data_IF_507737972154
#
_entry.id   IF_507737972154
#
_cell.length_a   1.000
_cell.length_b   1.000
_cell.length_c   1.000
_cell.angle_alpha   90.00
_cell.angle_beta   90.00
_cell.angle_gamma   90.00
#
_symmetry.space_group_name_H-M   'P 1'
#
loop_
_entity.id
_entity.type
_entity.pdbx_description
1 polymer ?
#
# COMPACT_ATOMS: atom_id res chain seq x y z
N UNK A 1 13.42 9.02 20.22
CA UNK A 1 15.09 9.61 20.30
C UNK A 1 16.26 8.41 19.86
N UNK A 2 15.88 7.67 18.50
CA UNK A 2 16.52 6.40 18.01
C UNK A 2 17.25 6.80 16.93
N UNK A 3 17.67 7.74 17.27
CA UNK A 3 18.24 8.34 15.74
C UNK A 3 19.99 8.05 15.51
N UNK A 4 20.44 7.93 16.76
CA UNK A 4 22.40 8.03 16.72
C UNK A 4 23.11 6.95 17.07
N UNK A 5 22.72 5.68 17.07
CA UNK A 5 23.71 4.51 17.33
C UNK A 5 23.17 3.06 16.96
N UNK A 6 22.00 3.16 15.69
CA UNK A 6 21.85 1.97 15.00
C UNK A 6 22.61 1.18 14.17
N UNK A 7 24.02 2.76 13.53
CA UNK A 7 24.79 1.83 12.58
C UNK A 7 25.69 1.07 12.84
N UNK A 8 26.11 1.75 14.67
CA UNK A 8 27.58 1.35 15.17
C UNK A 8 27.10 -0.16 16.16
N UNK A 9 26.23 -0.69 16.15
CA UNK A 9 25.87 -1.48 16.51
C UNK A 9 25.88 -3.07 16.16
N UNK A 10 25.84 -2.85 14.55
CA UNK A 10 25.39 -3.78 13.52
C UNK A 10 26.87 -3.99 12.89
N UNK A 11 27.69 -4.83 13.39
CA UNK A 11 29.16 -5.72 13.38
C UNK A 11 29.02 -6.40 12.11
N UNK A 12 28.12 -6.04 10.78
CA UNK A 12 28.06 -6.45 9.73
C UNK A 12 28.04 -6.16 8.24
N UNK A 13 29.03 -6.61 7.38
CA UNK A 13 28.78 -5.27 6.19
C UNK A 13 27.65 -5.15 5.44
N UNK A 14 26.65 -6.21 5.72
CA UNK A 14 24.93 -6.10 5.26
C UNK A 14 24.31 -4.81 5.32
N UNK A 15 23.79 -4.60 7.13
CA UNK A 15 23.08 -3.95 7.45
C UNK A 15 23.21 -1.94 7.18
N UNK A 16 24.23 -1.74 6.76
CA UNK A 16 24.44 -0.30 6.35
C UNK A 16 24.00 -0.03 4.82
N UNK A 17 23.56 -0.82 4.18
CA UNK A 17 22.79 -1.33 2.22
C UNK A 17 21.75 -1.11 2.73
N UNK A 18 20.96 -2.47 3.35
CA UNK A 18 19.41 -2.36 3.77
C UNK A 18 18.97 -0.99 4.19
N UNK A 19 20.14 0.22 5.35
CA UNK A 19 19.25 1.16 6.03
C UNK A 19 19.16 1.96 5.19
N UNK A 20 20.10 2.29 4.24
CA UNK A 20 20.31 3.50 2.74
C UNK A 20 18.86 2.92 2.06
N UNK A 21 18.76 1.94 1.58
CA UNK A 21 17.93 1.49 0.85
C UNK A 21 15.75 1.87 1.98
N UNK A 22 16.12 1.44 2.94
CA UNK A 22 14.77 1.81 3.64
C UNK A 22 14.29 3.75 3.62
N UNK A 23 15.71 4.10 3.85
CA UNK A 23 15.60 5.38 3.75
C UNK A 23 14.93 6.18 2.42
N UNK A 24 15.95 5.46 1.55
CA UNK A 24 15.88 6.31 0.23
C UNK A 24 13.96 5.53 0.17
N UNK A 25 13.74 4.57 0.15
CA UNK A 25 12.35 3.80 -0.15
C UNK A 25 11.46 5.03 0.33
N UNK A 26 11.54 5.60 1.82
CA UNK A 26 10.80 6.34 2.54
C UNK A 26 10.87 8.04 2.11
N UNK A 27 11.77 7.83 1.28
CA UNK A 27 11.47 9.39 0.82
C UNK A 27 11.20 9.54 -0.31
N UNK A 28 11.33 8.04 -1.30
CA UNK A 28 10.28 7.95 -2.60
C UNK A 28 8.89 7.91 -2.08
N UNK A 29 8.22 7.63 -0.80
CA UNK A 29 6.57 7.65 -0.15
C UNK A 29 6.74 8.66 0.00
N UNK A 30 7.78 9.46 0.55
CA UNK A 30 7.24 10.85 0.61
C UNK A 30 6.97 11.90 -0.57
N UNK A 31 7.40 11.99 -1.47
CA UNK A 31 7.82 12.37 -2.82
C UNK A 31 6.25 12.43 -3.58
N UNK A 32 6.07 10.71 -3.45
CA UNK A 32 4.69 10.23 -3.93
C UNK A 32 3.47 10.81 -2.81
N UNK A 33 3.61 10.82 -1.89
CA UNK A 33 2.72 11.59 -0.75
C UNK A 33 2.52 13.05 -1.24
N UNK A 34 3.44 13.18 -1.28
CA UNK A 34 3.41 15.34 -1.71
C UNK A 34 2.24 15.31 -3.10
N UNK A 35 2.32 13.97 -4.40
CA UNK A 35 1.33 14.30 -5.84
C UNK A 35 0.24 14.09 -5.00
N UNK A 36 -0.27 13.73 -3.71
CA UNK A 36 -1.67 13.57 -3.72
C UNK A 36 -2.02 14.69 -2.60
N UNK A 37 -1.33 15.31 -1.78
CA UNK A 37 -1.25 16.58 -0.81
C UNK A 37 -1.53 17.80 -1.67
N UNK A 38 -0.40 17.97 -2.35
CA UNK A 38 -0.77 18.93 -3.78
C UNK A 38 -1.47 18.81 -4.74
N UNK A 39 -2.32 18.02 -4.73
CA UNK A 39 -3.35 18.06 -5.73
C UNK A 39 -3.09 18.21 -7.06
N UNK A 40 -1.59 16.82 -7.13
CA UNK A 40 -1.36 17.26 -8.26
C UNK A 40 -1.08 15.62 -9.16
N UNK A 41 -2.17 14.96 -8.51
CA UNK A 41 -2.45 13.53 -9.05
C UNK A 41 -4.09 13.64 -9.64
N UNK A 42 -4.17 13.59 -10.63
CA UNK A 42 -5.72 13.35 -11.00
C UNK A 42 -6.75 11.70 -10.48
N UNK A 43 -7.69 11.76 -11.01
CA UNK A 43 -8.52 10.87 -10.36
C UNK A 43 -8.09 9.65 -11.04
N UNK A 44 -7.91 9.59 -12.54
CA UNK A 44 -7.62 8.68 -13.44
C UNK A 44 -6.04 8.38 -13.09
N UNK A 45 -5.28 8.90 -12.41
CA UNK A 45 -3.69 8.43 -12.18
C UNK A 45 -3.86 7.89 -11.08
N UNK A 46 -4.57 8.00 -9.70
CA UNK A 46 -4.35 7.48 -8.63
C UNK A 46 -4.48 6.15 -8.29
N UNK A 47 -4.94 4.91 -9.46
CA UNK A 47 -4.87 3.58 -9.57
C UNK A 47 -3.05 3.19 -9.61
N UNK A 48 -2.77 4.35 -10.66
CA UNK A 48 -1.06 4.33 -10.39
C UNK A 48 -0.26 4.44 -9.77
N UNK A 49 -0.99 4.76 -8.56
CA UNK A 49 0.20 5.61 -7.37
C UNK A 49 -0.03 5.06 -6.36
N UNK A 50 -1.19 4.58 -6.66
CA UNK A 50 -1.51 3.25 -5.61
C UNK A 50 -0.73 1.72 -5.71
N UNK A 51 -0.51 1.69 -7.07
CA UNK A 51 -0.02 0.42 -7.11
C UNK A 51 1.63 0.81 -7.24
N UNK A 52 2.09 1.80 -7.22
CA UNK A 52 3.67 1.95 -7.52
C UNK A 52 3.28 2.26 -5.90
N UNK A 53 3.19 2.69 -4.66
CA UNK A 53 3.26 2.80 -3.18
C UNK A 53 2.80 1.39 -2.65
N UNK A 54 2.29 0.70 -3.38
CA UNK A 54 2.31 -1.19 -2.80
C UNK A 54 3.66 -1.40 -2.68
N UNK A 55 3.50 -1.79 -3.90
CA UNK A 55 5.38 -1.99 -4.41
C UNK A 55 6.31 -1.35 -3.42
N UNK A 56 7.10 0.09 -3.11
CA UNK A 56 7.28 0.82 -2.40
C UNK A 56 7.39 -0.01 -0.72
N UNK A 57 5.57 -0.41 -0.52
CA UNK A 57 5.98 -0.50 0.85
C UNK A 57 6.44 -2.11 0.73
N UNK A 58 6.20 -3.05 -0.34
CA UNK A 58 6.66 -4.94 -0.24
C UNK A 58 8.24 -4.36 -0.18
N UNK A 59 8.80 -3.64 -0.68
CA UNK A 59 10.23 -3.47 -0.53
C UNK A 59 10.93 -3.52 0.53
N UNK A 60 10.06 -2.14 0.84
CA UNK A 60 10.40 -1.31 2.72
C UNK A 60 10.48 -2.60 3.57
N UNK A 61 9.18 -3.43 3.37
CA UNK A 61 8.91 -4.88 4.67
C UNK A 61 9.95 -5.85 4.41
N UNK A 62 10.44 -6.04 3.18
CA UNK A 62 11.42 -7.22 3.09
C UNK A 62 12.75 -6.25 3.33
N UNK A 63 13.22 -5.20 3.10
CA UNK A 63 14.10 -4.23 3.94
C UNK A 63 14.12 -4.42 5.66
N UNK A 64 12.86 -4.20 5.89
CA UNK A 64 12.87 -3.86 7.55
C UNK A 64 12.99 -5.69 8.38
N UNK A 65 12.54 -6.53 7.43
CA UNK A 65 12.68 -8.19 8.12
C UNK A 65 14.15 -8.37 7.52
N UNK A 66 14.82 -8.12 7.07
CA UNK A 66 15.80 -8.52 6.75
C UNK A 66 16.85 -7.55 7.97
N UNK A 67 16.60 -6.54 8.41
CA UNK A 67 17.36 -5.79 9.94
C UNK A 67 16.64 -6.50 10.82
N UNK A 68 15.93 -6.90 11.01
CA UNK A 68 15.13 -7.32 12.32
C UNK A 68 15.34 -8.42 13.05
N UNK A 69 15.83 -9.54 11.34
CA UNK A 69 16.35 -11.03 11.55
C UNK A 69 17.87 -10.82 11.55
N UNK A 70 18.49 -9.56 11.32
CA UNK A 70 19.92 -9.28 11.77
C UNK A 70 19.88 -9.28 12.95
N UNK A 71 19.02 -8.28 13.55
CA UNK A 71 19.32 -7.38 15.14
C UNK A 71 18.62 -8.78 16.03
N UNK A 72 18.02 -9.41 15.61
CA UNK A 72 17.30 -10.99 16.82
C UNK A 72 18.63 -11.73 16.72
N UNK A 73 19.59 -12.23 15.36
CA UNK A 73 20.69 -12.89 15.28
C UNK A 73 21.57 -12.00 16.29
N UNK A 74 21.96 -10.90 16.10
CA UNK A 74 22.67 -10.35 16.78
C UNK A 74 22.93 -9.99 18.17
N UNK A 75 21.23 -10.31 18.91
CA UNK A 75 21.35 -10.02 19.87
C UNK A 75 21.60 -11.83 20.82
N UNK A 76 21.66 -12.38 20.45
CA UNK A 76 22.22 -13.79 21.19
C UNK A 76 23.17 -14.29 21.03
N UNK A 77 23.77 -14.80 22.22
CA UNK A 77 24.78 -15.14 22.51
C UNK A 77 25.62 -16.15 21.49
N UNK A 78 26.95 -15.84 21.65
CA UNK A 78 27.71 -16.50 19.87
C UNK A 78 27.59 -18.35 20.13
N UNK A 79 27.00 -18.81 21.07
CA UNK A 79 27.01 -20.31 21.29
C UNK A 79 25.99 -20.56 20.40
N UNK A 80 24.52 -20.30 20.54
CA UNK A 80 23.65 -19.96 19.75
C UNK A 80 23.75 -20.01 18.56
N UNK A 81 23.94 -18.55 18.10
CA UNK A 81 24.49 -18.64 16.64
C UNK A 81 24.93 -19.28 15.50
N UNK A 82 25.82 -20.32 16.36
CA UNK A 82 26.77 -21.40 15.69
C UNK A 82 25.15 -22.52 15.44
N UNK A 83 24.70 -22.93 16.36
CA UNK A 83 23.20 -24.28 16.72
C UNK A 83 22.51 -23.27 15.16
N UNK A 84 22.08 -22.21 15.56
CA UNK A 84 21.08 -22.23 14.73
C UNK A 84 21.41 -21.93 12.79
N UNK A 85 22.09 -21.84 12.98
CA UNK A 85 22.81 -21.66 11.66
C UNK A 85 22.30 -22.61 10.59
N UNK A 86 22.68 -23.88 11.51
CA UNK A 86 22.66 -25.17 11.25
C UNK A 86 21.03 -25.38 11.05
N UNK A 87 19.95 -25.00 11.93
CA UNK A 87 18.60 -25.67 11.86
C UNK A 87 17.81 -24.62 10.92
N UNK A 88 17.64 -24.39 10.22
CA UNK A 88 16.75 -22.71 9.72
C UNK A 88 15.63 -23.09 9.98
N UNK A 89 15.03 -22.77 11.39
CA UNK A 89 13.59 -23.14 12.06
C UNK A 89 13.05 -22.52 12.92
N UNK A 90 14.02 -21.80 12.89
CA UNK A 90 13.40 -19.99 14.35
C UNK A 90 12.35 -19.48 13.49
N UNK A 91 11.01 -19.36 14.20
CA UNK A 91 10.01 -18.37 14.03
C UNK A 91 10.49 -17.03 14.26
N UNK A 92 9.83 -16.83 12.92
CA UNK A 92 10.96 -15.20 12.21
C UNK A 92 10.54 -14.32 13.52
N UNK A 93 10.94 -12.99 13.82
CA UNK A 93 10.92 -12.72 15.23
C UNK A 93 9.69 -11.64 14.60
N UNK A 94 8.89 -11.09 15.81
CA UNK A 94 7.68 -10.65 15.69
C UNK A 94 8.10 -9.40 15.37
N UNK A 95 7.08 -8.66 14.19
CA UNK A 95 7.01 -7.57 13.63
C UNK A 95 6.88 -6.37 14.43
N UNK A 96 7.76 -4.86 14.07
CA UNK A 96 7.65 -3.84 15.08
C UNK A 96 5.84 -3.35 14.76
N UNK A 97 6.02 -2.36 15.93
CA UNK A 97 4.89 -1.38 15.48
C UNK A 97 4.56 -0.77 14.07
N UNK A 98 5.92 -0.27 13.69
CA UNK A 98 6.15 0.17 12.49
C UNK A 98 5.41 -0.66 11.10
N UNK A 99 6.53 -1.79 11.54
CA UNK A 99 6.19 -2.68 11.15
C UNK A 99 4.65 -3.42 10.55
N UNK A 100 3.87 -3.41 11.39
CA UNK A 100 2.39 -3.98 11.41
C UNK A 100 1.71 -2.75 11.24
N UNK A 101 2.10 -1.24 11.33
CA UNK A 101 1.36 -0.18 10.60
C UNK A 101 2.07 -0.77 8.73
N UNK A 102 2.69 -0.62 9.09
CA UNK A 102 3.32 -0.66 7.02
C UNK A 102 2.40 -1.50 6.63
N UNK A 103 2.28 -2.78 7.06
CA UNK A 103 1.27 -4.16 6.77
C UNK A 103 0.10 -3.71 6.57
N UNK A 104 -0.74 -2.90 7.68
CA UNK A 104 -1.86 -2.39 7.81
C UNK A 104 -2.26 -1.20 6.21
N UNK A 105 -1.20 -0.62 5.91
CA UNK A 105 -1.10 0.37 4.91
C UNK A 105 -0.90 -0.09 3.49
N UNK A 106 -0.14 -1.12 3.69
CA UNK A 106 -0.57 -1.92 2.29
C UNK A 106 -1.84 -2.34 1.95
N UNK A 107 -2.36 -3.37 2.35
CA UNK A 107 -3.45 -3.79 2.73
C UNK A 107 -4.68 -2.81 2.32
N UNK A 108 -4.81 -1.81 3.26
CA UNK A 108 -5.61 -0.84 2.37
C UNK A 108 -5.65 0.09 1.21
N UNK A 109 -4.53 0.00 0.66
CA UNK A 109 -4.00 0.50 -0.73
C UNK A 109 -4.29 -0.36 -1.57
N UNK A 110 -4.05 -1.94 -1.50
CA UNK A 110 -4.45 -2.81 -2.64
C UNK A 110 -6.29 -3.06 -2.50
N UNK A 111 -6.52 -2.72 -1.00
CA UNK A 111 -7.72 -2.58 -0.79
C UNK A 111 -8.84 -1.56 -1.96
N UNK A 112 -7.87 -0.40 -1.58
CA UNK A 112 -8.02 0.65 -2.15
C UNK A 112 -8.30 0.63 -4.14
N UNK A 113 -6.98 0.47 -4.28
CA UNK A 113 -6.91 0.43 -5.76
C UNK A 113 -7.75 -0.53 -6.30
N UNK A 114 -7.96 -1.51 -6.29
CA UNK A 114 -9.22 -2.70 -6.38
C UNK A 114 -10.48 -1.96 -6.54
N UNK A 115 -10.71 -1.36 -5.49
CA UNK A 115 -12.16 -0.17 -5.39
C UNK A 115 -12.47 1.10 -5.83
N UNK A 116 -11.27 1.79 -6.91
CA UNK A 116 -11.00 2.29 -7.70
C UNK A 116 -11.34 1.88 -9.18
N UNK A 117 -10.56 1.27 -9.28
CA UNK A 117 -10.51 0.41 -10.87
C UNK A 117 -12.02 -0.34 -10.88
N UNK A 118 -12.76 -1.09 -9.58
CA UNK A 118 -13.94 -1.25 -10.22
C UNK A 118 -15.04 0.24 -9.89
N UNK A 119 -14.93 1.46 -9.65
CA UNK A 119 -16.09 2.26 -9.31
C UNK A 119 -15.26 2.77 -11.07
N UNK A 120 -14.15 2.88 -11.63
CA UNK A 120 -14.23 3.29 -12.91
C UNK A 120 -14.46 2.20 -13.87
N UNK A 121 -14.63 1.03 -13.85
CA UNK A 121 -15.42 0.36 -14.88
C UNK A 121 -16.67 0.18 -14.61
N UNK A 122 -17.43 0.61 -13.63
CA UNK A 122 -19.08 0.69 -13.52
C UNK A 122 -19.63 2.79 -14.14
N UNK A 123 -18.25 3.23 -14.01
CA UNK A 123 -18.62 4.76 -14.17
C UNK A 123 -18.92 5.66 -13.68
N UNK A 124 -18.85 4.77 -12.27
CA UNK A 124 -18.92 6.28 -11.11
C UNK A 124 -17.52 7.28 -10.83
N UNK A 125 -16.98 6.57 -11.35
CA UNK A 125 -15.49 7.31 -11.68
C UNK A 125 -15.13 7.52 -12.82
N UNK A 126 -14.13 8.78 -13.55
CA UNK A 126 -13.88 8.66 -14.24
C UNK A 126 -12.74 7.71 -15.14
N UNK A 127 -13.42 6.91 -16.23
CA UNK A 127 -12.04 5.96 -16.69
C UNK A 127 -10.95 6.99 -17.21
N UNK A 128 -9.75 6.28 -17.59
CA UNK A 128 -8.85 7.54 -18.52
C UNK A 128 -9.41 7.12 -19.80
N UNK A 129 -9.44 7.76 -20.79
CA UNK A 129 -9.87 8.32 -22.28
C UNK A 129 -8.21 7.64 -23.08
N UNK A 130 -8.04 7.41 -24.15
CA UNK A 130 -6.96 7.08 -24.88
C UNK A 130 -6.02 8.12 -24.76
N UNK A 131 -6.34 9.52 -24.82
CA UNK A 131 -5.55 10.47 -24.71
C UNK A 131 -4.95 10.46 -23.11
N UNK A 132 -5.99 10.64 -22.46
CA UNK A 132 -5.51 10.39 -21.10
C UNK A 132 -4.40 9.03 -20.50
N UNK A 133 -4.73 7.79 -21.03
CA UNK A 133 -3.97 7.01 -21.10
C UNK A 133 -2.31 7.06 -21.44
N UNK A 134 -2.13 7.45 -22.40
CA UNK A 134 -1.37 8.46 -23.03
C UNK A 134 -0.58 9.25 -22.09
N UNK A 135 -1.20 9.82 -21.58
CA UNK A 135 -0.71 11.15 -20.51
C UNK A 135 -0.09 10.46 -19.26
N UNK A 136 -1.38 9.33 -18.70
CA UNK A 136 -0.41 8.88 -17.56
C UNK A 136 0.57 8.33 -17.82
N UNK A 137 0.91 7.17 -19.16
CA UNK A 137 2.48 6.49 -19.61
C UNK A 137 3.22 7.94 -19.13
N UNK A 138 3.03 9.14 -20.01
CA UNK A 138 4.04 9.67 -20.04
C UNK A 138 4.55 10.58 -18.49
N UNK A 139 3.52 10.18 -17.62
CA UNK A 139 3.97 10.83 -15.95
C UNK A 139 4.27 9.47 -15.36
N UNK A 140 3.77 8.31 -15.29
CA UNK A 140 4.50 7.57 -15.09
C UNK A 140 6.44 7.68 -15.56
N UNK A 141 6.47 7.69 -16.67
CA UNK A 141 8.15 7.77 -17.35
C UNK A 141 9.00 9.03 -16.77
N UNK A 142 7.80 9.65 -16.57
CA UNK A 142 8.70 11.37 -15.68
C UNK A 142 8.67 10.95 -14.16
N UNK A 143 7.88 10.27 -13.59
CA UNK A 143 7.76 11.02 -11.81
C UNK A 143 8.10 9.41 -11.31
N UNK A 144 7.60 7.88 -11.93
CA UNK A 144 8.32 7.01 -11.56
C UNK A 144 9.65 6.34 -11.63
N UNK A 145 9.74 6.09 -13.20
CA UNK A 145 10.91 5.98 -14.22
C UNK A 145 11.99 6.85 -13.90
N UNK A 146 11.76 8.11 -13.36
CA UNK A 146 12.92 9.12 -12.52
C UNK A 146 13.28 8.18 -11.56
N UNK A 147 11.97 8.25 -10.26
CA UNK A 147 12.95 8.19 -9.12
C UNK A 147 13.26 6.10 -9.17
N UNK A 148 12.99 5.86 -9.87
CA UNK A 148 13.44 4.44 -9.88
C UNK A 148 14.99 4.14 -10.50
N UNK A 149 15.19 5.35 -11.96
CA UNK A 149 16.46 5.16 -11.89
C UNK A 149 17.35 5.47 -11.14
N UNK A 150 17.25 6.77 -10.36
CA UNK A 150 17.78 7.14 -9.11
C UNK A 150 17.76 6.43 -8.27
N UNK A 151 17.40 5.52 -8.01
CA UNK A 151 17.89 4.37 -7.27
C UNK A 151 17.34 2.80 -7.32
N UNK A 152 18.57 2.17 -7.79
CA UNK A 152 18.45 0.58 -8.24
C UNK A 152 17.80 0.12 -7.39
N UNK A 153 16.53 -0.11 -7.46
CA UNK A 153 16.03 -1.13 -6.47
C UNK A 153 15.63 -2.51 -7.35
N UNK A 154 15.60 -3.47 -6.31
CA UNK A 154 15.54 -4.99 -6.95
C UNK A 154 14.89 -5.46 -8.27
N UNK A 155 13.97 -4.27 -8.36
CA UNK A 155 13.05 -4.99 -9.66
C UNK A 155 12.35 -3.56 -10.56
N UNK A 156 12.84 -2.79 -11.45
CA UNK A 156 12.65 -2.29 -11.91
C UNK A 156 10.99 -2.11 -12.73
N UNK A 157 10.20 -1.21 -12.27
CA UNK A 157 8.91 -1.15 -12.51
C UNK A 157 8.68 -0.83 -14.12
N UNK A 158 7.68 -1.30 -15.22
CA UNK A 158 7.21 -0.45 -15.85
C UNK A 158 6.10 -0.51 -16.35
N UNK A 159 5.65 0.40 -16.86
CA UNK A 159 3.90 1.13 -17.28
C UNK A 159 3.29 -0.14 -18.38
N UNK A 160 3.61 -1.12 -18.70
CA UNK A 160 3.45 -2.33 -19.21
C UNK A 160 3.17 -3.30 -17.57
N UNK A 161 3.75 -3.32 -16.56
CA UNK A 161 3.58 -4.37 -15.24
C UNK A 161 1.96 -3.70 -14.92
N UNK A 162 1.79 -1.80 -14.57
CA UNK A 162 0.70 -1.79 -14.31
C UNK A 162 -0.55 -2.55 -15.11
N UNK A 163 -0.44 -1.70 -16.36
CA UNK A 163 -1.49 -2.58 -17.73
C UNK A 163 -1.84 -4.01 -16.56
N UNK A 164 -1.22 -4.32 -17.09
CA UNK A 164 -1.15 -6.47 -16.41
C UNK A 164 -1.69 -6.05 -15.25
N UNK A 165 -0.90 -5.04 -14.17
CA UNK A 165 -1.93 -5.47 -12.76
C UNK A 165 -3.29 -4.93 -12.66
N UNK A 166 -3.54 -4.32 -13.36
CA UNK A 166 -4.58 -3.29 -13.49
C UNK A 166 -6.04 -4.56 -14.82
N UNK A 167 -5.52 -5.63 -15.20
CA UNK A 167 -6.35 -6.19 -15.88
C UNK A 167 -5.97 -7.40 -14.96
N UNK A 168 -5.27 -8.07 -14.36
CA UNK A 168 -5.37 -8.84 -13.24
C UNK A 168 -6.47 -9.10 -12.34
N UNK A 169 -6.25 -7.40 -11.77
CA UNK A 169 -7.45 -7.16 -10.85
C UNK A 169 -8.63 -7.03 -10.72
N UNK A 170 -9.04 -7.04 -12.52
CA UNK A 170 -10.63 -6.61 -12.62
C UNK A 170 -11.38 -8.01 -13.42
N UNK A 171 -10.34 -8.86 -14.30
CA UNK A 171 -10.65 -9.97 -14.51
C UNK A 171 -10.58 -11.15 -13.66
N UNK A 172 -9.78 -11.55 -12.67
CA UNK A 172 -9.19 -12.03 -12.32
C UNK A 172 -8.85 -13.29 -13.47
N UNK A 173 -8.37 -14.31 -12.91
CA UNK A 173 -7.78 -15.51 -13.55
C UNK A 173 -8.33 -16.17 -14.71
N UNK A 174 -9.65 -16.15 -14.46
CA UNK A 174 -10.72 -16.80 -15.42
C UNK A 174 -11.79 -15.72 -16.16
N UNK A 175 -12.16 -15.74 -17.62
CA UNK A 175 -12.55 -14.85 -18.11
C UNK A 175 -13.93 -14.82 -18.37
N UNK A 176 -14.47 -15.50 -17.83
CA UNK A 176 -16.02 -16.21 -18.31
C UNK A 176 -17.33 -15.65 -17.83
N UNK A 177 -17.03 -14.42 -17.55
CA UNK A 177 -18.65 -13.76 -16.60
C UNK A 177 -18.01 -12.48 -16.46
N UNK A 178 -17.91 -11.36 -16.70
CA UNK A 178 -17.65 -9.60 -16.58
C UNK A 178 -18.25 -9.42 -15.45
N UNK A 179 -19.71 -9.87 -14.96
CA UNK A 179 -20.87 -9.38 -13.71
C UNK A 179 -19.67 -10.02 -12.33
N UNK A 180 -19.87 -11.30 -12.73
CA UNK A 180 -18.86 -11.88 -11.58
C UNK A 180 -17.42 -11.68 -11.24
N UNK A 181 -16.91 -10.89 -12.54
CA UNK A 181 -15.56 -10.66 -11.86
C UNK A 181 -15.51 -9.10 -11.13
N UNK A 182 -16.62 -8.49 -11.84
CA UNK A 182 -16.89 -7.36 -10.49
C UNK A 182 -16.96 -7.23 -8.81
N UNK A 183 -18.04 -8.50 -9.01
CA UNK A 183 -18.24 -9.25 -7.25
C UNK A 183 -17.30 -9.77 -6.92
N UNK A 184 -16.48 -9.93 -8.17
CA UNK A 184 -15.11 -11.04 -7.19
C UNK A 184 -13.76 -9.31 -6.85
N UNK A 185 -13.87 -8.71 -7.68
CA UNK A 185 -12.97 -7.47 -7.27
C UNK A 185 -13.41 -6.60 -5.68
N UNK A 186 -14.68 -6.58 -6.33
CA UNK A 186 -15.38 -5.89 -4.22
C UNK A 186 -15.40 -6.73 -3.52
N UNK A 187 -15.45 -7.96 -3.29
CA UNK A 187 -15.54 -9.07 -2.19
C UNK A 187 -13.71 -8.91 -2.11
N UNK A 188 -12.64 -9.14 -2.97
CA UNK A 188 -11.39 -8.91 -2.95
C UNK A 188 -10.69 -7.39 -1.88
N UNK A 189 -11.45 -6.42 -2.12
CA UNK A 189 -11.24 -5.37 -2.24
C UNK A 189 -11.69 -5.25 -0.69
N UNK A 190 -13.25 -5.76 -0.31
CA UNK A 190 -13.40 -5.96 1.12
C UNK A 190 -12.37 -6.87 2.33
N UNK A 191 -12.22 -8.03 0.94
CA UNK A 191 -10.82 -8.70 2.32
C UNK A 191 -9.65 -7.97 2.71
N UNK A 192 -9.05 -7.84 1.56
CA UNK A 192 -7.95 -6.83 1.98
C UNK A 192 -7.91 -5.34 3.04
N UNK A 193 -9.27 -5.04 2.89
CA UNK A 193 -9.40 -4.00 3.80
C UNK A 193 -9.69 -4.76 4.95
N UNK A 194 -10.35 -5.54 5.35
CA UNK A 194 -10.71 -6.45 6.74
C UNK A 194 -9.80 -6.74 7.00
N UNK A 195 -8.63 -7.00 6.52
CA UNK A 195 -7.33 -7.60 6.69
C UNK A 195 -6.31 -7.37 7.74
N UNK A 196 -6.79 -5.39 7.61
CA UNK A 196 -6.05 -4.92 8.12
C UNK A 196 -6.24 -4.57 9.45
N UNK A 197 -7.20 -5.26 10.44
CA UNK A 197 -7.86 -5.62 11.53
C UNK A 197 -6.66 -6.17 12.27
N UNK A 198 -6.10 -7.12 12.02
CA UNK A 198 -4.84 -8.09 11.97
C UNK A 198 -3.77 -7.27 13.08
N UNK A 199 -3.36 -6.54 12.16
CA UNK A 199 -2.29 -5.81 12.34
C UNK A 199 -2.19 -4.61 13.00
N UNK A 200 -3.49 -4.23 13.06
CA UNK A 200 -4.10 -2.80 14.39
C UNK A 200 -4.22 -3.25 15.45
N UNK A 201 -4.96 -4.16 15.69
CA UNK A 201 -5.35 -4.87 16.85
C UNK A 201 -3.81 -5.37 17.50
N UNK A 202 -3.17 -6.24 16.94
CA UNK A 202 -1.26 -5.83 17.44
C UNK A 202 -0.80 -4.72 18.13
N UNK A 203 -0.94 -3.78 16.86
CA UNK A 203 -0.45 -2.37 17.56
C UNK A 203 -1.02 -2.19 18.58
N UNK A 204 -2.42 -2.32 18.99
CA UNK A 204 -3.19 -1.57 20.41
C UNK A 204 -3.13 -2.63 21.17
N UNK A 205 -2.60 -3.72 21.43
CA UNK A 205 -2.30 -4.92 22.64
C UNK A 205 -0.89 -4.79 22.73
N UNK A 206 0.09 -4.19 21.79
CA UNK A 206 0.91 -3.57 22.59
C UNK A 206 1.19 -2.64 23.15
N UNK A 207 0.77 -2.62 24.64
CA UNK A 207 0.67 -1.45 25.64
C UNK A 207 1.36 0.01 25.38
N UNK A 208 1.98 0.08 24.99
CA UNK A 208 3.21 1.56 24.71
C UNK A 208 2.91 2.02 23.79
N UNK A 209 1.29 1.82 22.40
CA UNK A 209 1.76 3.02 21.23
C UNK A 209 1.43 4.44 22.05
N UNK A 210 2.32 5.49 21.30
CA UNK A 210 2.84 6.83 21.93
C UNK A 210 1.19 7.23 21.34
N UNK A 211 0.94 8.57 21.29
CA UNK A 211 -0.45 9.37 20.95
C UNK A 211 -0.17 9.40 19.47
N UNK A 212 1.21 9.67 18.81
CA UNK A 212 1.11 9.73 17.29
C UNK A 212 0.36 8.37 16.94
N UNK A 213 0.33 7.36 17.12
CA UNK A 213 0.36 6.14 16.95
C UNK A 213 -0.62 5.67 16.83
N UNK A 214 -1.52 6.17 18.39
CA UNK A 214 -3.21 5.84 18.12
C UNK A 214 -3.80 6.78 17.08
N UNK A 215 -3.48 7.93 16.91
CA UNK A 215 -3.94 8.78 16.31
C UNK A 215 -4.45 7.92 14.76
N UNK A 216 -2.73 7.75 14.20
CA UNK A 216 -2.28 7.28 12.85
C UNK A 216 -3.48 5.94 12.58
N UNK A 217 -3.99 4.98 13.96
CA UNK A 217 -4.75 4.08 13.96
C UNK A 217 -6.10 4.37 13.89
N UNK A 218 -6.51 5.41 14.50
CA UNK A 218 -7.77 5.59 14.52
C UNK A 218 -8.30 6.52 13.03
N UNK A 219 -7.29 6.59 12.62
CA UNK A 219 -7.64 7.57 10.80
C UNK A 219 -7.47 6.60 10.20
N UNK A 220 -6.35 5.39 10.25
CA UNK A 220 -6.61 4.11 9.05
C UNK A 220 -8.07 3.58 9.22
N UNK A 221 -8.18 3.83 10.87
CA UNK A 221 -9.39 2.68 10.68
C UNK A 221 -10.94 3.26 10.28
N UNK A 222 -11.11 4.83 10.29
CA UNK A 222 -11.88 5.87 9.75
C UNK A 222 -11.79 5.32 7.78
N UNK A 223 -10.86 5.84 7.63
CA UNK A 223 -10.36 5.54 5.99
C UNK A 223 -11.34 3.75 5.31
N UNK A 224 -10.87 2.86 6.45
CA UNK A 224 -11.12 1.32 6.36
C UNK A 224 -12.81 1.41 6.32
N UNK A 225 -13.33 1.59 7.24
CA UNK A 225 -14.68 1.93 7.66
C UNK A 225 -15.72 2.91 6.48
N UNK A 226 -15.06 3.83 6.06
CA UNK A 226 -15.85 4.68 4.65
C UNK A 226 -15.29 4.04 3.46
N UNK A 227 -14.33 3.21 3.13
CA UNK A 227 -14.33 2.65 2.04
C UNK A 227 -15.01 1.11 1.95
N UNK A 228 -15.13 0.83 3.18
CA UNK A 228 -16.29 -0.63 2.94
C UNK A 228 -17.55 -0.53 2.89
N UNK A 229 -17.78 0.66 3.52
CA UNK A 229 -19.48 0.84 3.78
C UNK A 229 -19.74 1.38 1.92
N UNK A 230 -18.70 1.97 1.11
CA UNK A 230 -19.27 2.24 -0.35
C UNK A 230 -18.78 0.68 -1.04
N UNK A 231 -18.18 0.10 -0.91
CA UNK A 231 -17.92 -1.71 -1.10
C UNK A 231 -19.24 -2.22 -1.17
N UNK A 232 -19.97 -2.48 0.33
CA UNK A 232 -20.85 -2.73 0.42
C UNK A 232 -22.02 -2.59 -0.30
N UNK A 233 -22.51 -1.12 -0.62
CA UNK A 233 -23.37 -0.67 -1.55
C UNK A 233 -23.04 -0.44 -2.72
N UNK A 234 -21.95 -0.88 -3.50
CA UNK A 234 -21.48 -1.43 -4.84
C UNK A 234 -22.08 -3.06 -4.77
N UNK A 235 -21.63 -3.85 -3.57
CA UNK A 235 -22.28 -5.20 -3.31
C UNK A 235 -23.27 -5.58 -3.56
N UNK A 236 -24.59 -4.96 -3.02
CA UNK A 236 -25.80 -5.07 -2.93
C UNK A 236 -26.57 -4.01 -4.03
N UNK A 237 -25.77 -3.30 -5.22
CA UNK A 237 -26.43 -2.84 -5.75
C UNK A 237 -27.58 -1.71 -5.46
N UNK A 238 -26.91 -0.91 -4.51
CA UNK A 238 -27.44 -0.17 -3.96
C UNK A 238 -27.24 1.41 -4.26
N UNK A 239 -26.79 1.80 -5.32
CA UNK A 239 -26.11 2.98 -6.17
C UNK A 239 -26.84 3.06 -7.47
N UNK A 240 -27.16 4.12 -7.54
CA UNK A 240 -28.01 4.66 -8.68
C UNK A 240 -26.78 5.29 -9.27
N UNK A 241 -26.49 4.38 -10.16
CA UNK A 241 -25.35 4.72 -11.21
C UNK A 241 -25.89 6.11 -12.10
N UNK A 242 -26.85 6.80 -12.45
CA UNK A 242 -27.10 7.61 -13.13
C UNK A 242 -27.22 8.89 -12.32
N UNK A 243 -27.23 9.01 -11.17
CA UNK A 243 -26.96 10.00 -10.82
C UNK A 243 -26.13 9.75 -9.57
N UNK A 244 -24.87 9.27 -9.33
CA UNK A 244 -23.69 9.10 -8.40
C UNK A 244 -22.47 9.26 -9.30
N UNK A 245 -21.49 9.76 -8.49
CA UNK A 245 -20.25 9.97 -8.91
C UNK A 245 -19.81 9.73 -7.79
N UNK A 246 -18.04 9.02 -7.65
CA UNK A 246 -17.74 8.88 -6.48
C UNK A 246 -15.81 9.73 -6.69
N UNK A 247 -15.53 10.59 -5.46
CA UNK A 247 -14.80 11.04 -5.76
C UNK A 247 -13.60 10.43 -4.51
N UNK A 248 -12.04 10.14 -4.68
CA UNK A 248 -11.16 9.76 -3.86
C UNK A 248 -10.64 11.46 -3.38
N UNK A 249 -10.19 11.39 -2.23
CA UNK A 249 -9.98 12.63 -1.70
C UNK A 249 -8.94 12.26 -0.33
N UNK A 250 -8.06 12.75 0.50
CA UNK A 250 -7.11 12.32 1.25
C UNK A 250 -8.11 12.78 2.87
N UNK A 251 -9.03 12.69 3.12
CA UNK A 251 -10.40 13.14 4.14
C UNK A 251 -9.89 12.60 5.57
N UNK A 252 -9.59 11.31 6.07
CA UNK A 252 -9.45 11.20 7.12
C UNK A 252 -7.92 10.85 7.38
N UNK A 253 -7.15 10.43 6.49
CA UNK A 253 -5.73 10.48 6.85
C UNK A 253 -5.08 10.73 5.57
N UNK A 254 -3.67 11.36 5.65
CA UNK A 254 -3.15 12.32 4.81
C UNK A 254 -2.28 11.73 3.66
N UNK A 255 -2.02 10.25 3.61
CA UNK A 255 -1.56 9.28 2.87
C UNK A 255 -2.67 8.02 2.64
N UNK A 256 -3.70 8.08 2.62
CA UNK A 256 -5.14 7.21 2.61
C UNK A 256 -6.06 7.39 1.64
N UNK A 257 -6.63 6.66 0.54
CA UNK A 257 -7.46 7.28 -0.29
C UNK A 257 -8.91 6.85 0.71
N UNK A 258 -9.88 7.91 0.74
CA UNK A 258 -11.08 7.94 1.14
C UNK A 258 -11.85 8.30 0.25
N UNK A 259 -12.67 7.13 -0.48
CA UNK A 259 -13.59 7.38 -1.49
C UNK A 259 -15.03 7.67 -1.01
N UNK A 260 -15.97 8.32 -1.22
CA UNK A 260 -17.25 9.41 -0.99
C UNK A 260 -18.03 9.77 -2.38
N UNK A 261 -19.12 9.17 -2.05
CA UNK A 261 -20.32 9.13 -2.94
C UNK A 261 -20.98 10.09 -2.92
N UNK A 262 -21.03 11.03 -4.26
CA UNK A 262 -21.65 12.22 -4.31
C UNK A 262 -22.86 12.14 -5.46
N UNK A 263 -23.88 13.33 -5.57
CA UNK A 263 -24.45 13.52 -6.67
C UNK A 263 -23.97 14.21 -7.94
N UNK A 264 -23.97 13.57 -8.90
CA UNK A 264 -23.52 14.26 -10.51
C UNK A 264 -24.25 15.61 -10.68
N UNK A 265 -23.45 16.18 -10.48
CA UNK A 265 -23.79 17.88 -10.68
C UNK A 265 -23.93 17.82 -12.12
N UNK A 266 -25.04 17.95 -12.58
CA UNK A 266 -26.02 18.71 -14.19
C UNK A 266 -25.04 19.80 -14.59
#
# INVERSE_FOLDING_TARGET
>A
MLEINYGKRLGFKKPMWTWVTDQAISLMQIELQLTFELGLADNEEMPMLLWFEDYLIGVRLYALREMLNALDLASKPRHLRRSERKNRQLPPPEPTNDMALLQARMEIIQGSFRMLLALQYIGLMNAPTEAVAKSIASRFAVRIQTMLSSYRLPHELTFADFLQSTAMAVTGQDQSDANLGLQRVVLNSIKSLNGTGFYLEQVGKRSKADARTRRDVQQMRRVILSNILVLRQLATGSIDQESTTACASLKYHPNLITVVLGKKTG
#
